data_IF_787200937592
#
_entry.id   IF_787200937592
#
_cell.length_a   1.000
_cell.length_b   1.000
_cell.length_c   1.000
_cell.angle_alpha   90.00
_cell.angle_beta   90.00
_cell.angle_gamma   90.00
#
_symmetry.space_group_name_H-M   'P 1'
#
loop_
_entity.id
_entity.type
_entity.pdbx_description
1 polymer ?
#
# COMPACT_ATOMS: atom_id res chain seq x y z
N UNK A 1 -40.41 -5.02 -6.88
CA UNK A 1 -39.84 -3.68 -8.27
C UNK A 1 -38.52 -4.13 -7.33
N UNK A 2 -37.41 -4.36 -7.84
CA UNK A 2 -36.43 -4.31 -8.05
C UNK A 2 -35.54 -2.63 -7.53
N UNK A 3 -34.78 -2.46 -6.54
CA UNK A 3 -33.81 -1.55 -6.11
C UNK A 3 -32.39 -1.60 -6.73
N UNK A 4 -32.37 -0.90 -8.06
CA UNK A 4 -30.65 -0.87 -8.77
C UNK A 4 -29.80 -0.18 -7.81
N UNK A 5 -28.41 -1.01 -7.15
CA UNK A 5 -28.05 -0.14 -6.55
C UNK A 5 -26.82 0.74 -7.71
N UNK A 6 -27.38 1.87 -7.43
CA UNK A 6 -25.89 2.51 -8.25
C UNK A 6 -24.73 2.44 -7.66
N UNK A 7 -23.39 2.10 -8.26
CA UNK A 7 -22.41 2.44 -7.75
C UNK A 7 -21.86 4.01 -8.25
N UNK A 8 -21.37 4.98 -6.84
CA UNK A 8 -21.31 6.12 -7.34
C UNK A 8 -19.74 5.88 -7.45
N UNK A 9 -19.38 6.10 -8.82
CA UNK A 9 -18.14 6.45 -9.43
C UNK A 9 -17.46 7.60 -8.32
N UNK A 10 -17.26 7.45 -7.02
CA UNK A 10 -17.03 9.03 -6.94
C UNK A 10 -15.57 8.38 -5.74
N UNK A 11 -14.89 7.57 -6.00
CA UNK A 11 -13.50 7.46 -5.37
C UNK A 11 -12.62 8.11 -7.00
N UNK A 12 -12.42 8.78 -5.82
CA UNK A 12 -11.11 9.69 -6.61
C UNK A 12 -9.80 8.91 -7.06
N UNK A 13 -8.97 8.63 -7.93
CA UNK A 13 -8.17 7.77 -8.41
C UNK A 13 -6.90 8.08 -7.65
N UNK A 14 -6.53 7.51 -6.57
CA UNK A 14 -5.19 7.62 -5.67
C UNK A 14 -4.13 8.61 -6.71
N UNK A 15 -3.80 9.33 -6.11
CA UNK A 15 -3.07 9.96 -6.93
C UNK A 15 -1.36 10.32 -6.15
N UNK A 16 -0.49 9.32 -6.55
CA UNK A 16 0.47 9.28 -5.76
C UNK A 16 1.28 11.15 -5.36
N UNK A 17 2.04 11.14 -4.17
CA UNK A 17 2.72 12.25 -3.85
C UNK A 17 3.95 12.57 -4.55
N UNK A 18 3.89 13.62 -5.18
CA UNK A 18 4.68 14.48 -6.15
C UNK A 18 6.61 14.08 -5.48
N UNK A 19 6.70 13.54 -4.18
CA UNK A 19 7.77 13.48 -3.58
C UNK A 19 7.98 12.22 -3.74
N UNK A 20 9.18 11.25 -3.92
CA UNK A 20 9.12 9.97 -3.76
C UNK A 20 9.61 9.69 -2.07
N UNK A 21 8.55 9.06 -1.52
CA UNK A 21 9.23 8.35 -0.52
C UNK A 21 10.17 7.72 -0.61
N UNK A 22 10.94 7.65 1.26
CA UNK A 22 12.26 6.85 0.93
C UNK A 22 11.76 5.20 1.55
N UNK A 23 10.33 5.04 1.65
CA UNK A 23 10.00 3.78 1.88
C UNK A 23 8.90 3.54 1.37
N UNK A 24 8.43 2.52 0.58
CA UNK A 24 6.91 1.82 0.39
C UNK A 24 6.45 0.65 1.10
N UNK A 25 5.31 0.38 1.57
CA UNK A 25 4.89 -1.24 1.89
C UNK A 25 4.07 -1.66 0.65
N UNK A 26 4.44 -3.05 0.36
CA UNK A 26 3.71 -3.12 -1.19
C UNK A 26 2.81 -4.78 -0.81
N UNK A 27 2.14 -4.79 -1.24
CA UNK A 27 1.42 -6.24 -1.18
C UNK A 27 1.94 -6.81 -2.73
N UNK A 28 2.41 -8.07 -1.99
CA UNK A 28 2.99 -9.14 -3.32
C UNK A 28 1.72 -9.53 -4.42
N UNK A 29 1.78 -9.07 -5.20
CA UNK A 29 0.37 -9.79 -6.46
C UNK A 29 1.45 -10.18 -7.26
N UNK A 30 0.37 -11.14 -8.32
CA UNK A 30 0.80 -11.65 -9.66
C UNK A 30 1.12 -10.65 -10.56
N UNK A 31 2.42 -10.27 -11.24
CA UNK A 31 2.17 -9.38 -12.29
C UNK A 31 2.62 -7.80 -11.79
N UNK A 32 2.09 -7.35 -11.03
CA UNK A 32 2.04 -6.15 -10.24
C UNK A 32 2.18 -5.69 -8.74
N UNK A 33 3.42 -5.69 -7.54
CA UNK A 33 3.07 -5.82 -6.39
C UNK A 33 2.56 -4.00 -6.07
N UNK A 34 1.46 -4.32 -5.41
CA UNK A 34 0.27 -3.07 -5.33
C UNK A 34 1.20 -1.97 -4.19
N UNK A 35 1.30 -0.49 -4.12
CA UNK A 35 2.34 -0.01 -3.47
C UNK A 35 0.58 0.35 -2.76
N UNK A 36 0.59 -0.05 -1.21
CA UNK A 36 -0.46 0.01 -0.16
C UNK A 36 -0.17 1.47 1.15
N UNK A 37 1.16 1.57 0.94
CA UNK A 37 1.26 2.83 1.92
C UNK A 37 2.59 3.16 1.24
N UNK A 38 3.43 4.52 1.15
CA UNK A 38 4.31 5.53 0.94
C UNK A 38 4.79 5.99 2.30
N UNK A 39 5.64 6.02 2.89
CA UNK A 39 6.34 6.97 4.09
C UNK A 39 7.52 7.17 4.05
N UNK A 40 7.88 8.29 4.73
CA UNK A 40 9.29 8.51 5.45
C UNK A 40 9.71 7.86 6.83
N UNK A 41 9.13 7.12 7.36
CA UNK A 41 8.95 6.93 8.65
C UNK A 41 8.94 5.24 8.80
N UNK A 42 10.15 4.87 8.52
CA UNK A 42 10.67 3.69 8.35
C UNK A 42 9.88 2.48 10.00
N UNK A 43 9.75 3.24 11.13
CA UNK A 43 9.90 2.47 11.99
C UNK A 43 7.61 2.83 11.76
N UNK A 44 7.13 3.84 12.05
CA UNK A 44 5.45 4.08 11.48
C UNK A 44 5.09 3.01 10.31
N UNK A 45 5.96 2.71 9.39
CA UNK A 45 5.40 1.48 8.62
C UNK A 45 5.73 0.28 9.23
N UNK A 46 6.48 0.26 9.75
CA UNK A 46 6.55 -1.64 10.55
C UNK A 46 5.56 -1.81 11.46
N UNK A 47 5.41 -0.36 12.35
CA UNK A 47 3.98 -0.92 13.36
C UNK A 47 2.96 -0.82 12.72
N UNK A 48 2.81 -0.77 11.04
CA UNK A 48 1.62 -0.48 10.64
C UNK A 48 1.44 -2.02 10.19
N UNK A 49 2.97 -2.30 9.59
CA UNK A 49 2.77 -3.67 9.11
C UNK A 49 2.57 -4.90 10.19
N UNK A 50 2.91 -4.83 11.41
CA UNK A 50 2.11 -5.43 12.79
C UNK A 50 0.98 -5.07 12.82
N UNK A 51 0.36 -3.69 13.01
CA UNK A 51 -1.01 -4.28 12.93
C UNK A 51 -2.41 -4.80 12.09
N UNK A 52 -1.32 -5.43 10.74
CA UNK A 52 -2.49 -5.85 10.10
C UNK A 52 -1.87 -7.87 9.45
N UNK A 53 -1.92 -8.46 11.20
CA UNK A 53 -1.24 -9.86 10.29
C UNK A 53 -2.04 -10.65 8.97
N UNK A 54 -1.22 -10.93 8.36
CA UNK A 54 -1.43 -12.34 7.37
C UNK A 54 -1.72 -12.01 6.04
N UNK A 55 -1.50 -10.33 5.76
CA UNK A 55 -1.47 -9.81 4.27
C UNK A 55 0.10 -10.24 3.54
N UNK A 56 0.58 -10.62 4.04
CA UNK A 56 2.28 -10.81 3.62
C UNK A 56 2.39 -9.69 3.11
N UNK A 57 2.93 -8.84 3.78
CA UNK A 57 3.31 -7.20 3.23
C UNK A 57 4.91 -7.24 3.12
N UNK A 58 5.63 -6.83 2.11
CA UNK A 58 6.97 -6.09 2.52
C UNK A 58 7.09 -4.74 2.35
N UNK A 59 8.18 -4.54 3.40
CA UNK A 59 8.38 -2.90 3.42
C UNK A 59 9.70 -2.81 2.36
N UNK A 60 9.71 -2.08 1.40
CA UNK A 60 10.94 -1.56 0.46
C UNK A 60 11.33 -0.12 0.50
N UNK A 61 12.93 0.03 0.10
CA UNK A 61 13.25 1.39 0.29
C UNK A 61 13.15 2.05 -1.15
N UNK A 62 12.91 3.39 -0.95
CA UNK A 62 13.22 4.03 -2.56
C UNK A 62 13.58 2.91 -4.09
N UNK A 63 14.59 2.33 -3.66
CA UNK A 63 15.80 1.56 -4.75
C UNK A 63 14.86 -0.29 -4.62
N UNK A 64 13.53 -0.44 -4.05
CA UNK A 64 13.20 -1.16 -4.56
C UNK A 64 13.78 -2.39 -3.74
N UNK A 65 14.96 -2.30 -3.13
CA UNK A 65 14.89 -3.13 -1.72
C UNK A 65 14.23 -3.23 -0.68
N UNK A 66 13.98 -5.27 -0.64
CA UNK A 66 13.50 -5.62 0.54
C UNK A 66 14.31 -5.23 2.24
N UNK A 67 13.47 -4.56 2.84
CA UNK A 67 13.84 -4.76 3.99
C UNK A 67 13.20 -5.56 5.36
N UNK A 68 12.15 -5.75 4.87
CA UNK A 68 11.05 -6.49 6.20
C UNK A 68 9.73 -6.90 5.13
N UNK A 69 9.09 -8.21 5.95
CA UNK A 69 8.36 -8.78 5.76
C UNK A 69 7.04 -9.02 7.04
N UNK A 70 5.85 -9.22 6.51
CA UNK A 70 4.89 -9.14 7.59
C UNK A 70 3.73 -10.20 7.53
#
# INVERSE_FOLDING_TARGET
MSRAFVKEDGGERWTPPAEAHEYRVVLPAPGAPEVVRETDDLIGALIWMRARPGAGFELRARDGQLLACA
#
